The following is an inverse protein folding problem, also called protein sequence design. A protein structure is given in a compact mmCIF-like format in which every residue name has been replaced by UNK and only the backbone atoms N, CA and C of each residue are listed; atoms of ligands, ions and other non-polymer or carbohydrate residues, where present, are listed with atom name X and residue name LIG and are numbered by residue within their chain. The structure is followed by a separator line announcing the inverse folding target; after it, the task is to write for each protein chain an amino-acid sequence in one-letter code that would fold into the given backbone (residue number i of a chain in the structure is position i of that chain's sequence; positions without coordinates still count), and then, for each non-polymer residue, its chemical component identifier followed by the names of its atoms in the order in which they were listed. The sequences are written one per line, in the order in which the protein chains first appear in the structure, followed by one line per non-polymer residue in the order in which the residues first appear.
data_IF_767415431340
#
_entry.id   IF_767415431340
#
_cell.length_a   1.000
_cell.length_b   1.000
_cell.length_c   1.000
_cell.angle_alpha   90.00
_cell.angle_beta   90.00
_cell.angle_gamma   90.00
#
_symmetry.space_group_name_H-M   'P 1'
#
loop_
_entity.id
_entity.type
_entity.pdbx_description
1 polymer ?
#
# COMPACT_ATOMS: atom_id res chain seq x y z
N UNK A 1 -7.07 29.42 3.70
CA UNK A 1 -8.30 28.38 4.30
C UNK A 1 -9.32 28.63 4.33
N UNK A 2 -10.64 28.16 3.91
CA UNK A 2 -11.80 28.58 4.59
C UNK A 2 -11.86 27.48 5.56
N UNK A 3 -12.67 27.97 6.50
CA UNK A 3 -13.10 27.46 7.43
C UNK A 3 -13.95 26.81 7.41
N UNK A 4 -14.50 25.40 7.58
CA UNK A 4 -15.66 24.59 6.96
C UNK A 4 -16.22 24.83 8.97
N UNK A 5 -17.33 24.95 9.04
CA UNK A 5 -17.60 25.06 10.17
C UNK A 5 -18.22 23.88 10.52
N UNK A 6 -17.65 23.05 11.75
CA UNK A 6 -18.37 21.84 12.31
C UNK A 6 -16.93 21.11 12.43
N UNK A 7 -15.90 21.12 12.02
CA UNK A 7 -14.75 20.43 12.11
C UNK A 7 -13.88 21.12 12.96
N UNK A 8 -13.63 20.12 14.04
CA UNK A 8 -12.82 20.29 15.28
C UNK A 8 -11.10 20.27 14.41
N UNK A 9 -10.76 20.33 13.43
CA UNK A 9 -9.57 19.99 13.05
C UNK A 9 -8.24 21.04 13.52
N UNK A 10 -7.46 20.99 13.67
CA UNK A 10 -6.42 21.96 14.86
C UNK A 10 -4.89 21.40 13.89
N UNK A 11 -4.36 22.99 13.11
CA UNK A 11 -2.85 22.31 12.26
C UNK A 11 -2.15 24.00 13.71
N UNK A 12 -1.46 22.51 14.11
CA UNK A 12 -0.20 22.62 14.86
C UNK A 12 1.13 22.13 14.08
N UNK A 13 2.58 23.16 14.70
CA UNK A 13 3.48 22.53 14.25
C UNK A 13 4.29 21.31 14.61
N UNK A 14 3.41 20.89 15.79
CA UNK A 14 4.01 19.36 16.17
C UNK A 14 3.01 18.13 15.35
N UNK A 15 1.76 18.50 14.92
CA UNK A 15 0.80 17.65 13.73
C UNK A 15 1.50 18.16 12.06
N UNK A 16 1.99 18.74 12.02
CA UNK A 16 2.75 19.06 10.90
C UNK A 16 4.10 18.07 10.46
N UNK A 17 5.02 18.36 11.84
CA UNK A 17 6.09 17.57 11.90
C UNK A 17 5.83 16.01 12.01
N UNK A 18 4.69 15.65 12.57
CA UNK A 18 4.36 14.21 12.90
C UNK A 18 3.89 13.66 11.31
N UNK A 19 3.37 14.33 10.65
CA UNK A 19 2.86 13.94 9.91
C UNK A 19 4.41 14.05 8.21
N UNK A 20 5.01 15.07 8.63
CA UNK A 20 6.90 15.05 7.30
C UNK A 20 6.81 13.28 7.72
N UNK A 21 7.32 13.01 9.58
CA UNK A 21 8.02 12.31 9.83
C UNK A 21 7.19 10.86 9.43
N UNK A 22 5.94 10.62 9.32
CA UNK A 22 5.39 9.76 8.69
C UNK A 22 5.61 9.44 6.99
N UNK A 23 5.94 10.51 6.10
CA UNK A 23 6.18 10.75 4.99
C UNK A 23 7.23 10.73 4.52
N UNK A 24 8.42 10.66 5.34
CA UNK A 24 9.76 10.61 4.96
C UNK A 24 10.80 9.51 5.15
N UNK A 25 11.55 9.12 4.29
CA UNK A 25 12.50 7.78 4.91
C UNK A 25 13.67 8.25 5.42
N UNK A 26 14.15 9.63 5.16
CA UNK A 26 15.48 10.19 6.03
C UNK A 26 15.72 11.72 5.64
N UNK A 27 16.97 11.88 5.52
CA UNK A 27 17.23 13.43 5.22
C UNK A 27 16.81 13.78 4.12
N UNK A 28 16.84 12.99 3.18
CA UNK A 28 16.70 13.27 1.60
C UNK A 28 15.23 12.56 1.05
N UNK A 29 14.49 13.54 0.67
CA UNK A 29 13.16 13.49 0.07
C UNK A 29 13.11 12.82 -1.21
N UNK A 30 13.30 12.45 -1.81
CA UNK A 30 13.14 11.55 -3.70
C UNK A 30 11.71 11.79 -4.36
N UNK A 31 12.13 12.88 -5.12
CA UNK A 31 11.23 13.39 -6.06
C UNK A 31 12.34 12.73 -7.57
N UNK A 32 11.30 12.54 -8.51
CA UNK A 32 11.48 12.84 -9.38
C UNK A 32 12.30 13.67 -10.79
N UNK A 33 12.27 15.21 -10.35
CA UNK A 33 13.27 15.99 -11.05
C UNK A 33 13.71 16.67 -9.89
N UNK A 34 13.98 16.46 -8.77
CA UNK A 34 14.60 17.32 -7.41
C UNK A 34 15.01 16.03 -6.33
N UNK A 35 15.89 16.24 -5.74
CA UNK A 35 15.47 15.96 -4.25
C UNK A 35 15.70 17.02 -3.38
N UNK A 36 14.69 16.82 -2.45
CA UNK A 36 14.74 17.74 -1.22
C UNK A 36 15.66 17.38 -0.24
N UNK A 37 16.54 17.97 0.12
CA UNK A 37 16.97 18.04 1.58
C UNK A 37 16.68 18.82 3.17
N UNK A 38 16.34 17.88 3.47
CA UNK A 38 15.53 18.15 4.68
C UNK A 38 15.70 17.95 6.26
N UNK A 39 17.30 18.08 6.35
CA UNK A 39 18.15 17.79 7.33
C UNK A 39 18.18 18.47 8.16
N UNK A 40 17.65 20.18 7.55
CA UNK A 40 17.50 21.51 8.38
C UNK A 40 16.28 22.46 8.36
N UNK A 41 15.11 21.67 7.92
CA UNK A 41 13.89 22.17 7.75
C UNK A 41 13.33 22.76 9.23
N UNK A 42 12.93 23.85 9.20
CA UNK A 42 11.83 24.69 10.32
C UNK A 42 10.99 24.58 10.05
N UNK A 43 10.04 25.37 11.22
CA UNK A 43 8.85 24.89 11.07
C UNK A 43 8.43 26.47 12.26
N UNK A 44 7.40 27.62 11.48
CA UNK A 44 7.01 28.86 12.33
C UNK A 44 5.44 29.05 11.80
N UNK A 45 4.82 29.20 13.59
CA UNK A 45 3.53 29.52 12.86
C UNK A 45 3.35 30.90 12.75
N UNK A 46 2.32 31.06 11.70
CA UNK A 46 1.97 32.09 10.85
C UNK A 46 1.01 32.83 11.19
N UNK A 47 -0.04 32.32 11.92
CA UNK A 47 -1.55 32.29 11.84
C UNK A 47 -1.83 31.36 12.54
N UNK A 48 -3.52 31.42 13.63
CA UNK A 48 -4.24 30.34 13.41
C UNK A 48 -4.25 29.46 12.80
N UNK A 49 -4.38 27.98 12.73
CA UNK A 49 -4.40 27.34 12.03
C UNK A 49 -3.50 27.07 10.92
N UNK A 50 -2.41 27.50 11.02
CA UNK A 50 -0.93 28.17 9.37
C UNK A 50 0.52 27.95 9.89
N UNK A 51 0.69 27.21 9.40
CA UNK A 51 2.21 26.65 10.14
C UNK A 51 3.19 26.77 8.46
N UNK A 52 4.37 27.58 8.72
CA UNK A 52 4.92 28.13 7.39
C UNK A 52 5.96 27.26 7.67
N UNK A 53 6.63 26.24 6.57
CA UNK A 53 7.64 25.47 6.15
C UNK A 53 9.06 25.61 5.37
N UNK A 54 9.88 26.20 5.89
CA UNK A 54 11.01 26.55 5.35
C UNK A 54 11.92 26.09 5.76
N UNK A 55 13.67 26.67 4.60
CA UNK A 55 14.72 26.48 5.17
C UNK A 55 14.77 24.36 4.43
N UNK A 56 14.27 24.37 3.31
CA UNK A 56 14.43 23.27 2.76
C UNK A 56 15.56 23.26 1.63
N UNK A 57 16.39 22.41 1.11
CA UNK A 57 17.43 22.80 0.39
C UNK A 57 16.95 21.84 -1.01
N UNK A 58 17.50 21.57 -1.75
CA UNK A 58 17.67 21.03 -3.18
C UNK A 58 18.41 20.53 -4.06
N UNK A 59 18.71 19.38 -4.33
CA UNK A 59 20.23 18.25 -4.91
C UNK A 59 19.68 18.00 -6.13
N UNK A 60 20.11 17.56 -7.43
CA UNK A 60 20.03 17.29 -9.01
C UNK A 60 19.08 16.03 -8.50
N UNK A 61 18.35 15.84 -9.46
CA UNK A 61 17.34 14.30 -9.56
C UNK A 61 18.20 13.33 -8.90
N UNK A 62 17.39 12.48 -8.56
CA UNK A 62 18.05 11.11 -8.61
C UNK A 62 18.65 10.05 -9.38
N UNK A 63 19.80 9.53 -9.56
CA UNK A 63 19.82 8.65 -10.74
C UNK A 63 19.20 7.51 -11.21
N UNK A 64 17.84 7.54 -9.99
CA UNK A 64 16.77 6.03 -10.37
C UNK A 64 15.94 7.04 -9.93
N UNK A 65 14.79 7.26 -11.33
CA UNK A 65 13.58 7.67 -10.99
C UNK A 65 12.86 6.68 -10.63
N UNK A 66 11.82 6.83 -9.61
CA UNK A 66 10.52 5.76 -9.19
C UNK A 66 9.15 6.66 -10.39
N UNK A 67 9.15 5.49 -10.99
CA UNK A 67 7.78 5.94 -12.10
C UNK A 67 7.19 4.80 -11.85
N UNK A 68 5.91 5.19 -11.47
CA UNK A 68 4.47 4.46 -11.43
C UNK A 68 4.42 4.45 -12.36
N UNK A 69 3.76 3.45 -12.73
CA UNK A 69 2.88 2.84 -14.18
C UNK A 69 1.57 2.54 -13.61
N UNK A 70 0.37 3.57 -13.79
CA UNK A 70 -1.07 3.39 -13.96
C UNK A 70 -1.77 2.88 -15.09
N UNK A 71 -1.93 1.23 -15.31
CA UNK A 71 -2.55 1.27 -16.80
C UNK A 71 -4.29 0.61 -16.49
N UNK A 72 -4.81 0.77 -17.12
CA UNK A 72 -6.01 0.48 -16.87
C UNK A 72 -6.47 -0.99 -16.81
N UNK A 73 -6.30 -1.86 -15.89
CA UNK A 73 -6.10 -3.35 -15.63
C UNK A 73 -7.71 -3.59 -15.56
N UNK A 74 -8.46 -4.74 -15.46
CA UNK A 74 -9.08 -5.52 -15.12
C UNK A 74 -9.35 -5.33 -13.94
N UNK A 75 -10.88 -6.54 -13.79
CA UNK A 75 -11.48 -6.09 -12.29
C UNK A 75 -10.83 -7.81 -11.61
N UNK A 76 -11.11 -7.30 -10.17
CA UNK A 76 -10.54 -8.47 -9.38
C UNK A 76 -11.27 -8.51 -8.16
N UNK A 77 -12.22 -10.03 -8.09
CA UNK A 77 -12.69 -9.83 -6.56
C UNK A 77 -12.29 -11.10 -5.85
N UNK A 78 -11.90 -11.19 -4.44
CA UNK A 78 -11.64 -11.49 -3.27
C UNK A 78 -12.48 -11.52 -2.07
N UNK A 79 -12.87 -13.37 -2.23
CA UNK A 79 -13.59 -13.60 -0.86
C UNK A 79 -12.98 -14.35 0.49
N UNK A 80 -13.06 -13.53 1.43
CA UNK A 80 -12.60 -14.59 2.85
C UNK A 80 -13.58 -15.47 3.35
N UNK A 81 -13.80 -16.69 4.26
CA UNK A 81 -14.93 -17.23 4.81
C UNK A 81 -13.76 -17.35 5.94
N UNK A 82 -14.31 -17.08 7.20
CA UNK A 82 -13.76 -17.97 8.92
C UNK A 82 -14.21 -19.15 8.56
N UNK A 83 -13.69 -20.28 8.52
CA UNK A 83 -13.90 -22.14 8.84
C UNK A 83 -13.66 -22.22 10.16
N UNK A 84 -14.87 -22.49 11.34
CA UNK A 84 -14.62 -22.96 12.53
C UNK A 84 -15.07 -24.17 12.81
N UNK A 85 -14.70 -24.97 13.93
CA UNK A 85 -15.38 -26.00 14.12
C UNK A 85 -13.65 -27.39 13.98
N UNK A 86 -14.76 -29.02 13.95
CA UNK A 86 -13.52 -29.70 13.58
C UNK A 86 -13.22 -30.52 11.95
N UNK A 87 -14.74 -30.16 11.24
CA UNK A 87 -14.54 -30.66 10.15
C UNK A 87 -14.22 -29.21 8.79
N UNK A 88 -13.19 -28.77 9.61
CA UNK A 88 -12.44 -27.55 8.17
C UNK A 88 -12.53 -28.09 6.89
N UNK A 89 -11.73 -28.81 6.64
CA UNK A 89 -11.22 -29.23 5.27
C UNK A 89 -13.01 -29.31 4.36
N UNK A 90 -13.51 -30.31 4.77
CA UNK A 90 -14.95 -29.76 4.32
C UNK A 90 -16.06 -28.78 4.52
N UNK A 91 -15.74 -28.11 5.26
CA UNK A 91 -16.48 -26.56 5.56
C UNK A 91 -15.75 -25.77 4.05
N UNK A 92 -14.51 -26.20 4.00
CA UNK A 92 -13.43 -25.12 3.09
C UNK A 92 -13.88 -25.65 1.55
N UNK A 93 -14.32 -27.44 1.81
CA UNK A 93 -14.54 -27.31 -0.13
C UNK A 93 -15.30 -27.28 -0.16
N UNK A 94 -16.97 -27.08 0.61
CA UNK A 94 -18.46 -26.55 0.13
C UNK A 94 -18.26 -24.88 -0.35
N UNK A 95 -17.68 -23.66 0.28
CA UNK A 95 -17.87 -22.66 -0.48
C UNK A 95 -17.12 -22.80 -2.24
N UNK A 96 -16.16 -23.62 -2.26
CA UNK A 96 -15.11 -23.97 -3.30
C UNK A 96 -16.05 -24.22 -4.27
N UNK A 97 -16.77 -25.62 -3.83
CA UNK A 97 -17.43 -26.23 -5.21
C UNK A 97 -19.07 -25.22 -5.69
N UNK A 98 -19.06 -24.41 -4.58
CA UNK A 98 -20.26 -23.46 -4.89
C UNK A 98 -19.98 -22.45 -6.11
N UNK A 99 -18.87 -21.76 -5.40
CA UNK A 99 -17.84 -20.58 -6.29
C UNK A 99 -17.99 -21.39 -7.75
N UNK A 100 -16.75 -22.98 -7.85
CA UNK A 100 -17.06 -22.97 -9.38
C UNK A 100 -18.31 -23.55 -10.28
N UNK A 101 -19.45 -23.93 -9.37
CA UNK A 101 -20.91 -24.16 -10.29
C UNK A 101 -20.84 -22.57 -10.72
N UNK A 102 -21.18 -21.64 -10.05
CA UNK A 102 -21.59 -20.67 -10.78
C UNK A 102 -20.95 -19.95 -11.45
N UNK A 103 -19.10 -20.41 -11.55
CA UNK A 103 -18.27 -19.43 -12.72
C UNK A 103 -17.79 -20.79 -13.99
N UNK A 104 -18.62 -21.57 -14.05
CA UNK A 104 -18.74 -22.73 -14.94
C UNK A 104 -19.29 -22.17 -16.04
N UNK A 105 -19.95 -21.32 -16.34
CA UNK A 105 -20.78 -20.53 -17.14
C UNK A 105 -19.46 -19.21 -17.97
N UNK A 106 -18.54 -19.12 -16.86
CA UNK A 106 -18.18 -17.64 -17.04
C UNK A 106 -16.99 -18.20 -17.93
N UNK A 107 -16.66 -17.91 -18.97
CA UNK A 107 -15.34 -18.08 -19.90
C UNK A 107 -14.18 -17.35 -19.48
N UNK A 108 -14.02 -16.33 -18.26
CA UNK A 108 -13.28 -15.17 -18.33
C UNK A 108 -12.60 -15.37 -17.07
N UNK A 109 -12.77 -16.62 -16.06
CA UNK A 109 -12.72 -16.36 -14.68
C UNK A 109 -11.60 -17.80 -14.06
N UNK A 110 -10.24 -18.06 -14.30
CA UNK A 110 -9.50 -18.87 -13.48
C UNK A 110 -10.10 -18.41 -11.86
N UNK A 111 -10.13 -19.48 -11.04
CA UNK A 111 -10.62 -19.60 -10.00
C UNK A 111 -9.11 -20.12 -9.46
N UNK A 112 -8.71 -19.48 -8.49
CA UNK A 112 -7.57 -20.28 -7.49
C UNK A 112 -7.60 -20.14 -6.04
N UNK A 113 -7.81 -21.78 -5.15
CA UNK A 113 -8.28 -21.42 -3.83
C UNK A 113 -6.89 -21.72 -3.25
N UNK A 114 -6.81 -20.75 -2.17
CA UNK A 114 -5.44 -20.83 -1.26
C UNK A 114 -5.95 -20.56 0.13
N UNK A 115 -5.53 -22.09 0.74
CA UNK A 115 -5.39 -22.36 2.01
C UNK A 115 -4.17 -21.81 2.59
N UNK A 116 -4.54 -20.45 3.64
CA UNK A 116 -2.65 -20.62 4.71
C UNK A 116 -2.61 -22.00 5.22
N UNK A 117 -1.25 -22.60 5.18
CA UNK A 117 -0.78 -23.48 5.94
C UNK A 117 -1.13 -23.62 7.39
N UNK A 118 -1.58 -24.38 7.88
CA UNK A 118 -2.37 -25.14 8.74
C UNK A 118 -2.18 -23.73 10.23
N UNK A 119 -3.54 -23.82 10.96
CA UNK A 119 -3.63 -23.09 12.15
C UNK A 119 -2.07 -23.75 12.95
N UNK A 120 -1.77 -22.90 13.96
CA UNK A 120 -1.01 -23.17 14.91
C UNK A 120 -1.60 -24.51 15.91
N UNK A 121 -0.88 -25.61 16.26
CA UNK A 121 -1.67 -26.78 17.00
C UNK A 121 -2.26 -25.91 18.30
N UNK A 122 -2.95 -25.92 18.95
CA UNK A 122 -3.80 -25.32 19.96
C UNK A 122 -4.12 -26.82 20.74
N UNK A 123 -3.39 -26.31 21.87
CA UNK A 123 -3.67 -27.66 23.30
C UNK A 123 -5.26 -27.74 23.80
N UNK A 124 -5.98 -27.00 23.29
CA UNK A 124 -7.44 -27.03 23.91
C UNK A 124 -8.05 -27.03 22.43
N UNK A 125 -8.07 -28.70 22.36
CA UNK A 125 -8.71 -29.35 21.53
C UNK A 125 -10.14 -29.21 20.84
N UNK A 126 -10.98 -28.10 21.05
CA UNK A 126 -11.93 -28.08 20.97
C UNK A 126 -12.76 -26.67 19.49
N UNK A 127 -11.18 -26.01 19.50
CA UNK A 127 -11.99 -25.09 18.39
C UNK A 127 -10.59 -24.68 17.25
N UNK A 128 -10.58 -25.48 16.19
CA UNK A 128 -10.28 -25.01 15.13
C UNK A 128 -10.56 -23.30 14.27
N UNK A 129 -9.96 -22.43 14.20
CA UNK A 129 -10.36 -21.68 12.95
C UNK A 129 -9.10 -21.37 11.91
N UNK A 130 -9.84 -21.96 10.74
CA UNK A 130 -8.92 -21.66 9.74
C UNK A 130 -9.75 -20.48 8.52
N UNK A 131 -8.76 -19.13 8.37
CA UNK A 131 -9.16 -18.48 7.42
C UNK A 131 -9.04 -19.26 6.04
N UNK A 132 -10.10 -19.34 5.32
CA UNK A 132 -9.92 -19.59 3.85
C UNK A 132 -10.18 -18.47 2.91
N UNK A 133 -9.33 -18.14 1.81
CA UNK A 133 -9.18 -16.96 1.14
C UNK A 133 -9.27 -17.77 -0.57
N UNK A 134 -10.40 -17.51 -1.18
CA UNK A 134 -10.62 -17.67 -2.56
C UNK A 134 -9.78 -16.82 -3.27
N UNK A 135 -9.28 -16.96 -4.12
CA UNK A 135 -8.52 -15.90 -5.16
C UNK A 135 -9.28 -16.00 -6.53
N UNK A 136 -9.84 -14.73 -7.03
CA UNK A 136 -10.03 -14.86 -8.50
C UNK A 136 -9.11 -14.09 -9.12
N UNK A 137 -7.95 -14.54 -9.96
CA UNK A 137 -6.97 -13.70 -10.69
C UNK A 137 -7.64 -13.64 -12.29
N UNK A 138 -7.64 -11.88 -12.13
CA UNK A 138 -7.42 -11.40 -13.73
C UNK A 138 -6.09 -11.07 -13.23
N UNK A 139 -5.15 -10.51 -14.64
CA UNK A 139 -4.11 -10.04 -14.85
C UNK A 139 -3.94 -8.68 -13.76
N UNK A 140 -3.26 -9.07 -12.69
CA UNK A 140 -2.92 -8.30 -11.82
C UNK A 140 -2.76 -6.47 -12.33
N UNK A 141 -3.27 -5.92 -11.22
CA UNK A 141 -2.26 -4.70 -11.23
C UNK A 141 -1.41 -4.49 -10.50
N UNK A 142 -0.13 -5.22 -11.01
CA UNK A 142 1.02 -5.24 -10.55
C UNK A 142 1.37 -3.31 -10.63
N UNK A 143 1.14 -2.69 -9.58
CA UNK A 143 2.06 -1.39 -9.46
C UNK A 143 3.27 -1.90 -9.22
N UNK A 144 4.35 -2.20 -10.31
CA UNK A 144 5.59 -2.69 -10.55
C UNK A 144 6.10 -1.08 -10.16
N UNK A 145 6.52 -0.85 -9.17
CA UNK A 145 7.76 0.34 -8.80
C UNK A 145 8.75 -0.27 -9.65
N UNK A 146 9.34 -0.13 -11.19
CA UNK A 146 10.17 -0.10 -11.97
C UNK A 146 11.43 0.45 -11.76
N UNK A 147 12.24 0.69 -11.31
CA UNK A 147 13.53 1.68 -10.75
C UNK A 147 14.27 1.83 -12.65
N UNK A 148 13.74 2.42 -13.53
CA UNK A 148 14.38 2.34 -14.51
C UNK A 148 16.12 3.59 -14.00
N UNK A 149 16.95 2.64 -14.29
CA UNK A 149 18.40 3.23 -13.89
C UNK A 149 18.54 3.49 -15.51
N UNK A 150 18.57 5.31 -15.98
CA UNK A 150 19.48 5.18 -17.11
C UNK A 150 20.74 5.55 -16.92
N UNK A 151 21.61 5.07 -16.72
CA UNK A 151 22.90 5.26 -16.52
C UNK A 151 23.99 5.87 -17.77
N UNK A 152 23.65 7.46 -17.42
CA UNK A 152 24.37 8.14 -18.67
C UNK A 152 25.40 8.73 -17.58
N UNK A 153 26.66 8.06 -17.12
CA UNK A 153 27.60 8.49 -16.56
C UNK A 153 27.92 9.46 -17.79
N UNK A 154 28.01 10.77 -17.42
CA UNK A 154 29.42 11.50 -18.18
C UNK A 154 30.29 12.07 -17.32
N UNK A 155 31.27 11.84 -17.85
CA UNK A 155 32.79 12.25 -16.65
C UNK A 155 32.80 14.06 -16.70
N UNK A 156 33.00 14.32 -15.55
CA UNK A 156 33.10 15.85 -15.18
C UNK A 156 34.59 15.59 -15.41
N UNK A 157 35.16 16.65 -16.25
CA UNK A 157 36.45 17.00 -16.98
C UNK A 157 36.52 18.51 -16.54
N UNK A 158 37.97 18.43 -16.00
CA UNK A 158 38.57 19.49 -15.34
C UNK A 158 38.07 21.00 -15.41
#
# INVERSE_FOLDING_TARGET
MHEVPGRNGQVTIEKCRSQLLYGIQGKRYYNSDVVAIIDQIQFELTAPNAVYVHNIKWDKPPAATKVGITAKGGFQAEVHYFAVGLDIEEKAALPERQLQYYLDDCPLLPVQSKSPSQAVPNPNRHLKTKLLSTFESFPRRKTKTIYHQTSSYAPAGT
#
